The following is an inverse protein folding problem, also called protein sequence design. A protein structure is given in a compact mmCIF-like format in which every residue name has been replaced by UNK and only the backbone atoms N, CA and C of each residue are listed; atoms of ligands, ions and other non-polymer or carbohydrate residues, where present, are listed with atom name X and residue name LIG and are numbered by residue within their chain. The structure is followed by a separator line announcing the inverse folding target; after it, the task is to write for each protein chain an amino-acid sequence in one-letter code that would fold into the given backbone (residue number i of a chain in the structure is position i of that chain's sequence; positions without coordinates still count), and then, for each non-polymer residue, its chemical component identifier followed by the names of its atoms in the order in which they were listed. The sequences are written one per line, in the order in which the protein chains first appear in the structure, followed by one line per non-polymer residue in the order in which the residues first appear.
data_IF_630827278931
#
_entry.id   IF_630827278931
#
_cell.length_a   1.000
_cell.length_b   1.000
_cell.length_c   1.000
_cell.angle_alpha   90.00
_cell.angle_beta   90.00
_cell.angle_gamma   90.00
#
_symmetry.space_group_name_H-M   'P 1'
#
loop_
_entity.id
_entity.type
_entity.pdbx_description
1 polymer ?
#
# COMPACT_ATOMS: atom_id res chain seq x y z
N UNK A 1 -48.59 4.26 -6.69
CA UNK A 1 -47.07 4.33 -5.74
C UNK A 1 -47.02 3.25 -5.63
N UNK A 2 -47.36 1.98 -6.36
CA UNK A 2 -47.38 0.23 -6.04
C UNK A 2 -46.13 -0.03 -7.08
N UNK A 3 -46.23 0.71 -8.24
CA UNK A 3 -44.86 0.42 -9.18
C UNK A 3 -43.44 0.31 -8.73
N UNK A 4 -43.33 0.95 -7.57
CA UNK A 4 -41.82 1.38 -7.31
C UNK A 4 -41.54 0.29 -6.25
N UNK A 5 -42.39 -0.18 -5.42
CA UNK A 5 -42.45 -1.35 -4.55
C UNK A 5 -42.28 -2.45 -5.56
N UNK A 6 -42.68 -2.47 -6.47
CA UNK A 6 -42.18 -3.60 -7.47
C UNK A 6 -40.97 -4.29 -8.22
N UNK A 7 -40.89 -2.82 -8.14
CA UNK A 7 -39.46 -2.71 -9.25
C UNK A 7 -38.22 -3.29 -7.89
N UNK A 8 -38.18 -2.99 -6.86
CA UNK A 8 -37.74 -2.72 -5.63
C UNK A 8 -37.93 -4.39 -5.26
N UNK A 9 -38.70 -5.21 -5.05
CA UNK A 9 -38.85 -6.24 -4.52
C UNK A 9 -38.28 -7.50 -5.66
N UNK A 10 -38.39 -7.00 -7.50
CA UNK A 10 -38.14 -8.20 -8.26
C UNK A 10 -36.50 -7.69 -8.16
N UNK A 11 -35.69 -6.34 -7.97
CA UNK A 11 -34.46 -6.58 -7.47
C UNK A 11 -33.72 -7.07 -6.34
N UNK A 12 -34.61 -7.23 -5.18
CA UNK A 12 -34.15 -7.76 -4.10
C UNK A 12 -34.61 -9.59 -4.22
N UNK A 13 -35.59 -9.81 -5.02
CA UNK A 13 -35.38 -11.21 -5.21
C UNK A 13 -33.87 -12.02 -6.04
N UNK A 14 -34.03 -11.19 -7.55
CA UNK A 14 -32.57 -11.41 -7.98
C UNK A 14 -31.03 -11.24 -7.40
N UNK A 15 -30.94 -10.30 -6.45
CA UNK A 15 -30.32 -10.17 -5.40
C UNK A 15 -29.87 -11.46 -4.34
N UNK A 16 -31.26 -12.02 -4.06
CA UNK A 16 -30.95 -13.37 -3.05
C UNK A 16 -30.60 -14.51 -3.73
N UNK A 17 -31.26 -14.56 -5.17
CA UNK A 17 -30.52 -15.76 -5.77
C UNK A 17 -28.84 -15.42 -6.12
N UNK A 18 -28.21 -14.88 -6.38
CA UNK A 18 -26.71 -14.34 -6.32
C UNK A 18 -26.23 -14.40 -4.98
N UNK A 19 -26.50 -14.77 -4.41
CA UNK A 19 -25.96 -15.35 -3.07
C UNK A 19 -25.68 -16.42 -2.51
N UNK A 20 -25.86 -17.55 -3.26
CA UNK A 20 -26.17 -18.96 -3.33
C UNK A 20 -24.76 -19.33 -2.70
N UNK A 21 -24.42 -19.67 -1.98
CA UNK A 21 -23.35 -20.23 -1.22
C UNK A 21 -21.70 -20.38 -1.36
N UNK A 22 -21.67 -20.16 -2.98
CA UNK A 22 -20.43 -20.14 -3.19
C UNK A 22 -19.28 -18.96 -2.75
N UNK A 23 -18.04 -18.67 -2.53
CA UNK A 23 -17.18 -17.70 -2.33
C UNK A 23 -17.07 -17.31 -3.17
N UNK A 24 -16.44 -16.27 -3.49
CA UNK A 24 -15.65 -15.16 -4.81
C UNK A 24 -14.82 -14.66 -4.65
N UNK A 25 -14.10 -15.20 -3.31
CA UNK A 25 -12.55 -14.26 -3.09
C UNK A 25 -11.77 -14.69 -4.19
N UNK A 26 -11.64 -15.80 -4.88
CA UNK A 26 -10.94 -15.42 -6.10
C UNK A 26 -11.02 -14.80 -6.75
N UNK A 27 -12.41 -14.17 -7.17
CA UNK A 27 -12.26 -13.06 -7.99
C UNK A 27 -11.57 -11.69 -7.68
N UNK A 28 -11.36 -11.17 -6.30
CA UNK A 28 -11.16 -10.20 -5.73
C UNK A 28 -9.49 -10.06 -5.71
N UNK A 29 -8.97 -11.25 -5.55
CA UNK A 29 -7.44 -11.51 -5.81
C UNK A 29 -6.98 -11.38 -7.66
N UNK A 30 -7.68 -12.30 -7.99
CA UNK A 30 -7.51 -11.85 -9.79
C UNK A 30 -7.77 -10.42 -10.25
N UNK A 31 -8.61 -10.01 -9.53
CA UNK A 31 -9.00 -8.32 -10.16
C UNK A 31 -7.27 -7.50 -9.53
N UNK A 32 -6.66 -8.13 -8.09
CA UNK A 32 -5.75 -7.28 -7.68
C UNK A 32 -4.36 -7.81 -8.77
N UNK A 33 -4.58 -9.50 -8.67
CA UNK A 33 -3.42 -10.10 -9.81
C UNK A 33 -2.83 -9.36 -10.68
N UNK A 34 -4.40 -9.34 -12.00
CA UNK A 34 -4.46 -8.69 -13.02
C UNK A 34 -4.01 -7.33 -12.98
N UNK A 35 -4.50 -6.66 -12.17
CA UNK A 35 -4.09 -5.33 -12.84
C UNK A 35 -2.65 -4.58 -12.83
N UNK A 36 -1.51 -5.77 -11.51
CA UNK A 36 -0.26 -5.68 -11.45
C UNK A 36 0.30 -6.33 -13.17
N UNK A 37 -0.06 -7.36 -13.29
CA UNK A 37 0.00 -7.99 -14.65
C UNK A 37 -0.09 -6.94 -15.62
N UNK A 38 -1.10 -6.38 -15.59
CA UNK A 38 -1.85 -5.57 -17.24
C UNK A 38 -1.20 -4.51 -17.37
N UNK A 39 -0.73 -3.93 -15.64
CA UNK A 39 0.40 -2.71 -15.91
C UNK A 39 1.88 -2.80 -16.22
N UNK A 40 2.10 -3.97 -15.80
CA UNK A 40 3.65 -4.05 -15.98
C UNK A 40 3.99 -4.51 -17.76
N UNK A 41 2.55 -5.36 -18.30
CA UNK A 41 2.57 -5.58 -19.94
C UNK A 41 2.44 -4.30 -20.22
N UNK A 42 1.46 -3.34 -19.53
CA UNK A 42 1.90 -1.73 -20.78
C UNK A 42 2.63 -1.07 -20.82
N UNK A 43 3.42 -1.34 -19.39
CA UNK A 43 4.90 -0.34 -19.80
C UNK A 43 5.95 -1.38 -20.20
N UNK A 44 5.97 -2.37 -20.50
CA UNK A 44 6.85 -3.27 -21.24
C UNK A 44 6.64 -2.44 -22.76
N UNK A 45 5.32 -2.74 -23.47
CA UNK A 45 4.75 -2.85 -24.57
C UNK A 45 5.24 -0.98 -24.84
N UNK A 46 5.01 -0.28 -23.89
CA UNK A 46 5.33 1.67 -23.98
C UNK A 46 7.15 1.17 -24.48
N UNK A 47 7.73 0.52 -23.29
CA UNK A 47 9.40 0.65 -23.56
C UNK A 47 9.72 0.06 -25.23
N UNK A 48 8.96 -0.83 -25.50
CA UNK A 48 9.25 -1.64 -26.38
C UNK A 48 8.84 -0.54 -27.75
N UNK A 49 7.77 -0.05 -27.64
CA UNK A 49 7.11 1.20 -28.81
C UNK A 49 8.67 2.10 -28.87
N UNK A 50 8.65 2.47 -27.71
CA UNK A 50 9.88 3.54 -27.33
C UNK A 50 11.11 3.35 -28.41
N UNK A 51 11.14 1.94 -28.27
CA UNK A 51 12.94 1.70 -28.92
C UNK A 51 12.80 1.66 -30.08
N UNK A 52 11.75 1.10 -30.77
CA UNK A 52 10.99 0.80 -32.18
C UNK A 52 11.12 1.50 -32.76
N UNK A 53 10.56 3.24 -32.19
CA UNK A 53 10.29 4.33 -32.75
C UNK A 53 11.87 4.88 -32.79
N UNK A 54 12.83 5.18 -32.07
CA UNK A 54 13.99 5.00 -32.03
C UNK A 54 15.45 4.52 -33.01
N UNK A 55 14.64 3.65 -33.06
CA UNK A 55 15.15 2.60 -34.45
C UNK A 55 14.72 3.00 -36.06
N UNK A 56 13.06 3.66 -35.71
CA UNK A 56 12.90 3.85 -36.97
C UNK A 56 13.49 4.61 -38.20
N UNK A 57 14.44 6.15 -37.39
CA UNK A 57 14.90 7.09 -38.35
C UNK A 57 16.34 6.56 -38.62
N UNK A 58 17.29 5.56 -38.07
CA UNK A 58 18.95 5.56 -37.88
C UNK A 58 18.92 5.04 -39.22
N UNK A 59 18.26 3.89 -39.77
CA UNK A 59 18.43 3.10 -41.39
C UNK A 59 19.05 4.61 -42.56
N UNK A 60 17.97 5.67 -42.85
CA UNK A 60 17.95 6.70 -43.07
C UNK A 60 19.18 7.66 -42.95
N UNK A 61 19.39 7.80 -41.83
CA UNK A 61 20.72 8.92 -42.05
C UNK A 61 22.20 8.17 -42.22
N UNK A 62 22.43 6.87 -41.95
CA UNK A 62 23.92 6.47 -42.76
C UNK A 62 24.54 6.81 -43.71
N UNK A 63 23.58 6.94 -44.88
CA UNK A 63 23.86 7.89 -46.38
C UNK A 63 23.89 8.89 -46.40
N UNK A 64 23.51 9.75 -45.81
CA UNK A 64 23.74 11.22 -45.56
C UNK A 64 24.75 11.68 -44.66
N UNK A 65 24.83 10.98 -43.63
CA UNK A 65 25.85 11.13 -42.60
C UNK A 65 27.50 11.57 -43.85
N UNK A 66 27.27 10.23 -44.55
CA UNK A 66 29.01 10.19 -45.58
C UNK A 66 29.00 12.01 -46.36
N UNK A 67 27.96 12.04 -46.79
CA UNK A 67 27.81 13.83 -47.54
C UNK A 67 28.36 14.52 -46.50
N UNK A 68 27.04 14.48 -45.58
CA UNK A 68 27.12 15.68 -44.38
C UNK A 68 28.71 15.73 -43.82
N UNK A 69 29.60 14.61 -43.54
CA UNK A 69 30.73 15.41 -42.62
C UNK A 69 31.76 15.98 -43.63
N UNK A 70 31.90 16.01 -45.24
CA UNK A 70 32.53 16.47 -45.87
C UNK A 70 32.24 18.34 -45.86
N UNK A 71 30.97 18.84 -45.50
CA UNK A 71 30.48 20.08 -45.57
C UNK A 71 30.39 20.90 -44.18
N UNK A 72 30.27 20.41 -43.21
CA UNK A 72 29.89 20.93 -42.10
C UNK A 72 31.46 21.04 -40.81
N UNK A 73 32.34 21.08 -41.39
CA UNK A 73 33.72 21.60 -40.31
C UNK A 73 33.60 23.03 -40.45
N UNK A 74 33.14 23.67 -41.04
CA UNK A 74 33.53 25.07 -40.83
C UNK A 74 32.39 26.64 -40.43
N UNK A 75 31.22 25.71 -40.00
CA UNK A 75 29.87 26.99 -39.27
C UNK A 75 29.74 26.85 -38.81
N UNK A 76 30.26 27.25 -37.44
CA UNK A 76 29.26 28.25 -35.94
C UNK A 76 29.00 27.50 -35.16
N UNK A 77 29.61 27.80 -33.61
CA UNK A 77 29.03 28.34 -32.57
C UNK A 77 27.29 29.10 -32.56
N UNK A 78 26.15 28.21 -32.06
CA UNK A 78 25.23 29.46 -32.04
C UNK A 78 23.99 28.31 -31.73
N UNK A 79 23.28 28.37 -30.71
CA UNK A 79 21.21 28.19 -30.52
C UNK A 79 21.73 27.25 -30.42
N UNK A 80 20.78 26.61 -29.06
CA UNK A 80 19.99 25.28 -28.31
C UNK A 80 18.58 25.89 -28.40
N UNK A 81 18.20 25.29 -29.61
CA UNK A 81 16.63 25.62 -29.70
C UNK A 81 15.21 25.44 -28.82
N UNK A 82 15.32 26.67 -28.00
CA UNK A 82 13.69 27.08 -27.29
C UNK A 82 12.53 26.41 -28.05
N UNK A 83 11.84 25.86 -27.20
CA UNK A 83 10.13 25.55 -27.88
C UNK A 83 10.15 24.13 -28.09
N UNK A 84 9.52 23.11 -27.52
CA UNK A 84 8.39 22.62 -27.37
C UNK A 84 8.44 21.77 -25.68
N UNK A 85 8.07 22.87 -24.58
CA UNK A 85 7.76 22.24 -23.62
C UNK A 85 7.30 20.49 -23.97
N UNK A 86 7.48 19.53 -24.56
CA UNK A 86 6.28 18.80 -24.10
C UNK A 86 5.60 18.91 -22.44
N UNK A 87 4.34 18.76 -23.11
CA UNK A 87 3.57 18.61 -21.85
C UNK A 87 3.41 17.59 -20.57
N UNK A 88 3.97 16.44 -21.21
CA UNK A 88 3.99 15.67 -20.46
C UNK A 88 5.67 15.74 -19.35
N UNK A 89 6.79 16.27 -19.75
CA UNK A 89 7.36 16.92 -19.01
C UNK A 89 7.36 18.05 -17.68
N UNK A 90 6.52 18.96 -18.26
CA UNK A 90 5.96 19.97 -17.40
C UNK A 90 4.48 19.05 -16.37
N UNK A 91 3.93 18.57 -16.80
CA UNK A 91 3.24 18.05 -15.74
C UNK A 91 3.92 17.00 -14.69
N UNK A 92 5.18 15.72 -15.37
CA UNK A 92 5.98 15.38 -14.08
C UNK A 92 6.17 16.39 -13.23
N UNK A 93 6.82 17.29 -13.82
CA UNK A 93 7.53 17.88 -12.67
C UNK A 93 6.82 19.13 -11.89
N UNK A 94 5.65 19.04 -12.10
CA UNK A 94 4.47 19.74 -11.00
C UNK A 94 4.09 18.04 -10.58
N UNK A 95 4.01 17.29 -10.85
CA UNK A 95 3.65 16.19 -10.13
C UNK A 95 4.66 15.55 -8.79
N UNK A 96 5.84 16.04 -9.34
CA UNK A 96 7.00 15.76 -8.79
C UNK A 96 7.11 17.15 -7.42
N UNK A 97 7.23 18.45 -7.53
CA UNK A 97 6.69 19.07 -6.68
C UNK A 97 5.71 18.92 -5.54
N UNK A 98 4.34 18.53 -5.92
CA UNK A 98 3.43 18.27 -5.10
C UNK A 98 3.75 17.09 -4.48
N UNK A 99 4.37 15.58 -4.69
CA UNK A 99 4.53 14.65 -3.42
C UNK A 99 5.49 15.69 -3.17
N UNK A 100 7.00 16.19 -2.92
CA UNK A 100 8.49 16.62 -2.48
C UNK A 100 7.05 17.80 -1.15
N UNK A 101 6.62 18.15 -1.14
CA UNK A 101 5.97 19.11 0.03
C UNK A 101 6.21 20.04 0.05
N UNK A 102 7.10 20.55 -1.14
CA UNK A 102 7.17 21.82 -0.73
C UNK A 102 6.96 23.09 -0.92
N UNK A 103 5.39 23.05 -1.86
CA UNK A 103 4.96 24.20 -2.07
C UNK A 103 3.42 23.72 -0.90
N UNK A 104 2.93 24.30 -0.26
CA UNK A 104 1.51 24.59 0.30
C UNK A 104 0.71 23.53 -0.19
N UNK A 105 0.01 23.47 -1.43
CA UNK A 105 -0.69 22.26 -2.22
C UNK A 105 -0.05 21.02 -1.97
N UNK A 106 1.34 20.49 -2.08
CA UNK A 106 1.59 19.58 -1.39
C UNK A 106 2.14 19.30 0.00
N UNK A 107 2.10 20.42 0.77
CA UNK A 107 1.55 19.81 2.13
C UNK A 107 0.59 19.50 2.46
N UNK A 108 -0.23 20.25 1.86
CA UNK A 108 -1.76 19.69 2.04
C UNK A 108 -2.09 18.54 1.89
N UNK A 109 -1.66 18.20 0.43
CA UNK A 109 -1.67 16.85 0.19
C UNK A 109 -1.46 15.99 0.97
N UNK A 110 0.41 15.83 1.01
CA UNK A 110 0.67 14.74 2.09
C UNK A 110 0.13 14.34 3.51
N UNK A 111 -0.34 15.64 3.98
CA UNK A 111 -1.13 15.21 5.53
C UNK A 111 -2.53 15.04 5.61
N UNK A 112 -3.33 15.41 3.81
CA UNK A 112 -4.34 14.51 3.58
C UNK A 112 -4.12 13.12 3.49
N UNK A 113 -2.81 12.49 2.58
CA UNK A 113 -2.93 11.53 2.62
C UNK A 113 -2.51 10.76 4.06
N UNK A 114 -2.16 11.10 5.02
CA UNK A 114 -1.60 10.45 6.46
C UNK A 114 -3.03 10.21 6.92
N UNK A 115 -3.38 11.63 6.74
CA UNK A 115 -5.13 11.12 8.08
C UNK A 115 -6.12 10.39 7.29
N UNK A 116 -6.13 10.51 6.02
CA UNK A 116 -6.95 9.66 5.44
C UNK A 116 -6.93 8.13 5.50
N UNK A 117 -5.02 7.63 5.48
CA UNK A 117 -4.64 6.26 5.12
C UNK A 117 -5.15 5.89 6.88
N UNK A 118 -4.87 6.98 8.18
CA UNK A 118 -5.43 6.71 9.30
C UNK A 118 -6.83 6.10 9.35
N UNK A 119 -7.69 7.26 8.86
CA UNK A 119 -8.78 6.53 8.75
C UNK A 119 -8.95 5.49 7.97
N UNK A 120 -8.70 5.31 6.98
CA UNK A 120 -8.79 3.95 6.07
C UNK A 120 -8.56 2.31 7.10
N UNK A 121 -7.54 3.01 7.86
CA UNK A 121 -7.21 1.72 9.12
C UNK A 121 -7.97 1.42 10.13
N UNK A 122 -8.47 2.82 10.48
CA UNK A 122 -9.45 2.72 11.26
C UNK A 122 -11.23 1.73 10.80
N UNK A 123 -11.19 2.22 9.64
CA UNK A 123 -12.66 1.54 8.83
C UNK A 123 -12.29 0.17 8.75
N UNK A 124 -10.82 -0.24 8.69
CA UNK A 124 -10.23 -1.69 8.30
C UNK A 124 -10.68 -2.38 9.79
N UNK A 125 -9.72 -2.02 10.74
CA UNK A 125 -10.11 -2.65 12.10
C UNK A 125 -11.95 -2.68 13.01
N UNK A 126 -12.40 -1.34 12.44
CA UNK A 126 -13.87 -1.91 12.58
C UNK A 126 -14.62 -3.15 11.84
N UNK A 127 -14.21 -3.31 10.31
CA UNK A 127 -15.00 -4.34 9.86
C UNK A 127 -14.52 -5.31 10.22
N UNK A 128 -13.53 -5.80 10.66
CA UNK A 128 -12.66 -6.92 11.13
C UNK A 128 -13.38 -7.60 12.42
N UNK A 129 -13.64 -6.48 13.51
CA UNK A 129 -14.61 -6.95 14.08
C UNK A 129 -16.02 -6.95 14.36
N UNK A 130 -16.29 -6.84 13.28
CA UNK A 130 -18.00 -6.80 12.78
C UNK A 130 -18.79 -7.49 12.20
N UNK A 131 -18.03 -7.64 11.67
CA UNK A 131 -18.28 -8.16 10.33
C UNK A 131 -17.10 -9.72 9.34
N UNK A 132 -18.38 -11.03 9.31
CA UNK A 132 -17.57 -11.65 8.62
C UNK A 132 -16.94 -11.46 7.55
N UNK A 133 -15.93 -12.20 7.36
CA UNK A 133 -15.03 -12.44 6.57
C UNK A 133 -15.36 -11.91 4.68
N UNK A 134 -16.60 -12.16 4.30
CA UNK A 134 -17.45 -12.49 3.33
C UNK A 134 -19.21 -11.88 3.59
N UNK A 135 -19.42 -10.78 3.62
CA UNK A 135 -20.78 -10.26 3.56
C UNK A 135 -21.32 -9.97 2.55
N UNK A 136 -22.52 -10.54 1.97
CA UNK A 136 -23.37 -10.57 0.83
C UNK A 136 -24.25 -9.17 1.22
N UNK A 137 -23.54 -7.60 0.76
CA UNK A 137 -24.21 -6.39 1.16
C UNK A 137 -24.53 -6.02 -0.14
N UNK A 138 -25.35 -4.85 -0.70
CA UNK A 138 -25.52 -3.64 -1.26
C UNK A 138 -24.51 -2.75 -0.57
N UNK A 139 -24.04 -2.47 -1.84
CA UNK A 139 -23.18 -0.75 -1.49
C UNK A 139 -23.82 0.29 -0.69
N UNK A 140 -25.19 0.43 -1.11
CA UNK A 140 -26.22 1.21 -0.90
C UNK A 140 -26.44 1.26 0.56
N UNK A 141 -26.66 0.35 1.27
CA UNK A 141 -27.01 -0.10 2.92
C UNK A 141 -25.80 0.10 3.81
N UNK A 142 -24.82 -0.36 3.62
CA UNK A 142 -23.54 0.12 4.27
C UNK A 142 -22.84 1.35 4.00
N UNK A 143 -22.75 2.14 5.05
CA UNK A 143 -21.78 3.69 5.63
C UNK A 143 -20.81 3.26 5.32
N UNK A 144 -20.02 2.27 5.72
CA UNK A 144 -19.02 1.65 5.65
C UNK A 144 -18.19 1.54 4.35
N UNK A 145 -18.67 0.44 3.84
CA UNK A 145 -18.23 0.75 2.30
C UNK A 145 -17.78 1.49 1.20
N UNK A 146 -19.28 3.11 1.37
CA UNK A 146 -19.26 4.14 0.76
C UNK A 146 -18.01 4.76 1.04
N UNK A 147 -17.23 5.16 2.54
CA UNK A 147 -16.76 5.63 3.13
C UNK A 147 -15.63 4.76 2.48
N UNK A 148 -15.17 3.45 2.54
CA UNK A 148 -13.88 2.77 1.84
C UNK A 148 -13.44 2.75 0.62
N UNK A 149 -14.66 3.51 -0.52
CA UNK A 149 -14.65 3.84 -2.01
C UNK A 149 -14.12 5.37 -1.76
N UNK A 150 -14.52 6.06 -1.23
CA UNK A 150 -14.45 7.45 -1.16
C UNK A 150 -12.77 7.72 -0.96
N UNK A 151 -12.22 6.98 -0.05
CA UNK A 151 -11.31 7.08 0.64
C UNK A 151 -10.16 6.19 -0.71
N UNK A 152 -10.63 4.95 -1.35
CA UNK A 152 -9.73 4.57 -2.26
C UNK A 152 -10.12 5.43 -4.10
N UNK A 153 -11.00 6.24 -3.90
CA UNK A 153 -10.49 7.04 -4.92
C UNK A 153 -9.80 8.19 -4.57
N UNK A 154 -9.51 8.28 -3.54
CA UNK A 154 -7.97 9.46 -3.20
C UNK A 154 -7.16 8.76 -3.90
N UNK A 155 -6.63 7.52 -2.95
CA UNK A 155 -5.41 7.22 -3.35
C UNK A 155 -5.32 6.35 -4.70
N UNK A 156 -6.16 6.15 -5.42
CA UNK A 156 -5.74 6.17 -6.73
C UNK A 156 -5.37 6.97 -7.35
N UNK A 157 -5.93 8.47 -6.79
CA UNK A 157 -5.77 10.06 -7.49
C UNK A 157 -4.01 9.87 -6.96
N UNK A 158 -3.77 9.57 -5.82
CA UNK A 158 -2.59 9.61 -5.41
C UNK A 158 -1.57 8.73 -6.29
N UNK A 159 -1.88 7.52 -6.21
CA UNK A 159 -1.35 5.84 -6.67
C UNK A 159 -0.93 6.81 -8.45
N UNK A 160 -1.59 7.82 -9.08
CA UNK A 160 -1.40 8.43 -10.27
C UNK A 160 -0.22 9.72 -10.44
N UNK A 161 -0.64 10.27 -9.72
CA UNK A 161 0.55 11.29 -9.44
C UNK A 161 2.23 10.85 -8.78
N UNK A 162 2.30 9.29 -7.95
CA UNK A 162 3.45 8.92 -7.78
C UNK A 162 3.53 8.06 -8.93
N UNK A 163 3.20 8.03 -9.92
CA UNK A 163 3.27 7.23 -11.18
C UNK A 163 4.17 7.75 -12.15
N UNK A 164 3.08 9.15 -12.22
CA UNK A 164 3.70 10.37 -13.11
C UNK A 164 5.23 10.84 -12.60
N UNK A 165 5.39 10.99 -11.33
CA UNK A 165 6.52 11.64 -10.84
C UNK A 165 7.67 10.43 -11.08
N UNK A 166 7.69 9.51 -11.23
CA UNK A 166 8.42 8.65 -11.20
C UNK A 166 9.52 8.59 -11.90
N UNK A 167 10.74 8.40 -11.89
CA UNK A 167 11.64 8.31 -13.26
C UNK A 167 11.67 7.05 -13.59
N UNK A 168 11.74 5.70 -13.13
CA UNK A 168 11.70 4.71 -12.95
C UNK A 168 10.38 3.59 -13.33
N UNK A 169 9.63 4.20 -14.61
CA UNK A 169 8.09 3.52 -14.51
C UNK A 169 7.96 2.19 -14.02
N UNK A 170 9.24 0.64 -14.49
CA UNK A 170 9.54 -0.52 -13.80
C UNK A 170 9.62 -0.78 -12.46
N UNK A 171 10.47 0.54 -12.22
CA UNK A 171 11.61 0.06 -10.54
C UNK A 171 10.51 0.16 -9.88
N UNK A 172 9.18 1.40 -10.14
CA UNK A 172 8.22 1.95 -9.76
C UNK A 172 7.05 1.19 -9.28
N UNK A 173 6.62 0.73 -10.15
CA UNK A 173 5.23 -0.69 -10.44
C UNK A 173 5.88 -1.67 -9.79
N UNK A 174 7.26 -2.64 -9.96
CA UNK A 174 7.41 -3.90 -9.59
C UNK A 174 7.94 -3.83 -8.14
N UNK A 175 8.97 -2.90 -7.49
CA UNK A 175 9.84 -2.73 -6.54
C UNK A 175 9.12 -2.19 -5.24
N UNK A 176 8.44 -0.52 -5.45
CA UNK A 176 8.18 -0.02 -4.64
C UNK A 176 7.11 -0.54 -3.48
N UNK A 177 7.25 -0.89 -2.71
CA UNK A 177 6.35 -1.29 -1.32
C UNK A 177 4.89 -0.88 -1.33
N UNK A 178 4.59 0.64 -1.29
CA UNK A 178 3.60 1.83 -1.19
C UNK A 178 2.55 1.40 -2.53
N UNK A 179 3.01 0.86 -3.97
CA UNK A 179 2.52 0.55 -4.80
C UNK A 179 1.30 -0.64 -4.95
N UNK A 180 2.10 -1.61 -4.16
CA UNK A 180 1.78 -3.04 -3.31
C UNK A 180 0.21 -2.75 -3.20
N UNK A 181 0.64 -1.92 -1.97
CA UNK A 181 -0.50 -1.91 -0.96
C UNK A 181 -1.49 -1.35 -1.73
N UNK A 182 -1.42 -0.11 -2.98
CA UNK A 182 -2.43 0.31 -3.28
C UNK A 182 -2.85 -1.16 -4.67
N UNK A 183 -2.11 -1.49 -5.16
CA UNK A 183 -2.65 -3.20 -6.07
C UNK A 183 -3.37 -4.01 -4.85
N UNK A 184 -3.17 -4.06 -4.10
CA UNK A 184 -4.03 -5.19 -2.81
C UNK A 184 -5.38 -4.35 -2.24
N UNK A 185 -5.48 -3.39 -2.24
CA UNK A 185 -6.35 -2.72 -1.75
C UNK A 185 -7.40 -1.92 -2.46
N UNK A 186 -6.82 -0.76 -4.12
CA UNK A 186 -7.94 -0.62 -4.68
C UNK A 186 -8.82 -1.34 -5.48
N UNK A 187 -8.17 -2.44 -6.79
CA UNK A 187 -9.08 -3.17 -7.27
C UNK A 187 -10.11 -3.89 -6.71
N UNK A 188 -10.06 -4.50 -5.73
CA UNK A 188 -10.84 -4.99 -4.57
C UNK A 188 -12.14 -4.33 -4.31
N UNK A 189 -11.93 -2.89 -3.88
CA UNK A 189 -12.87 -2.37 -3.80
C UNK A 189 -13.93 -1.94 -4.76
N UNK A 190 -13.49 -2.13 -6.04
CA UNK A 190 -14.12 -1.85 -7.08
C UNK A 190 -14.82 -2.82 -7.86
N UNK A 191 -14.26 -4.04 -7.21
CA UNK A 191 -14.66 -5.48 -7.68
C UNK A 191 -15.78 -5.78 -6.75
N UNK A 192 -15.73 -5.17 -5.22
CA UNK A 192 -16.72 -5.21 -4.31
C UNK A 192 -18.18 -4.65 -4.68
N UNK A 193 -17.89 -3.52 -6.24
CA UNK A 193 -19.29 -2.96 -6.59
C UNK A 193 -20.11 -3.59 -7.47
N UNK A 194 -19.15 -4.14 -8.61
CA UNK A 194 -19.41 -5.26 -9.56
C UNK A 194 -20.14 -6.19 -9.29
N UNK A 195 -19.36 -6.96 -7.80
CA UNK A 195 -20.05 -8.14 -7.37
C UNK A 195 -20.97 -7.99 -6.26
N UNK A 196 -21.37 -7.32 -5.66
CA UNK A 196 -22.42 -6.74 -4.86
C UNK A 196 -21.69 -7.23 -3.33
N UNK A 197 -20.63 -7.85 -3.44
CA UNK A 197 -19.95 -8.42 -2.29
C UNK A 197 -19.08 -7.74 -1.35
N UNK A 198 -18.93 -7.91 -0.28
CA UNK A 198 -17.89 -7.26 0.97
C UNK A 198 -16.53 -8.31 1.20
N UNK A 199 -15.92 -8.21 1.11
CA UNK A 199 -14.64 -8.88 1.05
C UNK A 199 -13.66 -8.15 2.08
N UNK A 200 -13.52 -8.92 3.17
CA UNK A 200 -11.84 -8.33 3.61
C UNK A 200 -10.48 -8.43 3.63
N UNK A 201 -10.83 -9.44 2.89
CA UNK A 201 -9.44 -10.71 2.38
C UNK A 201 -8.31 -9.44 2.98
N UNK A 202 -7.41 -8.54 1.85
CA UNK A 202 -6.18 -8.45 1.57
C UNK A 202 -6.48 -6.72 2.03
N UNK A 203 -7.50 -6.51 2.94
CA UNK A 203 -7.07 -4.64 3.09
C UNK A 203 -6.02 -4.69 4.47
N UNK A 204 -5.76 -5.92 4.91
CA UNK A 204 -4.68 -5.72 5.95
C UNK A 204 -3.24 -5.43 5.74
N UNK A 205 -3.26 -5.16 4.12
CA UNK A 205 -1.82 -4.06 3.16
C UNK A 205 -2.36 -2.70 3.74
N UNK A 206 -3.01 -2.17 4.23
CA UNK A 206 -3.57 -1.07 4.54
C UNK A 206 -2.65 -0.74 5.76
N UNK A 207 -2.76 -1.61 6.53
CA UNK A 207 -1.39 -1.11 7.20
C UNK A 207 0.06 -0.84 7.23
N UNK A 208 0.39 -1.46 5.98
CA UNK A 208 1.44 -1.15 5.51
C UNK A 208 1.84 0.39 5.16
N UNK A 209 0.50 1.20 5.19
CA UNK A 209 0.95 2.37 4.55
C UNK A 209 1.42 3.46 5.82
N UNK A 210 1.42 2.59 7.46
CA UNK A 210 2.44 3.36 8.53
C UNK A 210 3.98 3.93 8.32
N UNK A 211 4.28 2.61 6.79
CA UNK A 211 5.81 2.75 7.20
C UNK A 211 6.23 4.40 5.85
N UNK A 212 4.63 4.66 5.52
CA UNK A 212 5.27 6.14 4.91
C UNK A 212 5.55 7.21 6.02
N UNK A 213 5.14 6.83 7.30
CA UNK A 213 4.37 7.83 8.43
C UNK A 213 6.03 8.80 8.69
N UNK A 214 7.24 8.24 9.11
CA UNK A 214 8.41 8.37 9.33
C UNK A 214 8.70 9.45 8.18
N UNK A 215 9.24 9.17 6.63
CA UNK A 215 9.18 10.47 5.35
C UNK A 215 8.78 11.07 5.87
N UNK A 216 7.28 11.39 5.82
CA UNK A 216 6.45 12.33 5.92
C UNK A 216 6.23 13.18 7.05
N UNK A 217 6.70 12.52 8.52
CA UNK A 217 7.30 13.49 9.57
C UNK A 217 8.43 14.26 9.38
N UNK A 218 9.60 13.36 8.43
CA UNK A 218 10.65 14.26 8.14
C UNK A 218 10.42 15.40 7.15
N UNK A 219 9.35 14.99 6.23
CA UNK A 219 9.53 16.61 5.37
C UNK A 219 8.09 17.75 6.01
N UNK A 220 7.68 16.87 7.28
CA UNK A 220 7.07 18.14 8.12
C UNK A 220 7.92 18.72 9.16
N UNK A 221 9.07 18.15 8.96
CA UNK A 221 10.37 18.81 9.87
C UNK A 221 9.68 18.94 11.37
N UNK A 222 9.09 17.59 11.83
CA UNK A 222 8.90 17.26 12.86
C UNK A 222 9.83 16.48 13.86
N UNK A 223 10.36 15.76 13.05
CA UNK A 223 11.39 14.70 13.13
C UNK A 223 13.13 15.15 12.72
N UNK A 224 13.43 16.14 13.88
CA UNK A 224 14.49 16.79 13.13
C UNK A 224 15.98 15.78 13.39
N UNK A 225 16.18 15.55 14.29
CA UNK A 225 17.20 14.07 14.76
C UNK A 225 17.51 13.29 13.79
N UNK A 226 18.53 12.49 13.43
CA UNK A 226 18.84 11.75 12.35
C UNK A 226 18.79 10.33 13.24
N UNK A 227 19.00 10.35 14.69
CA UNK A 227 18.64 9.73 15.65
C UNK A 227 16.97 9.30 15.78
N UNK A 228 16.03 10.35 15.75
CA UNK A 228 14.90 10.01 16.10
C UNK A 228 14.25 9.56 14.73
N UNK A 229 14.54 10.18 13.75
CA UNK A 229 14.11 9.71 12.24
C UNK A 229 14.23 8.13 12.36
N UNK A 230 15.85 7.54 12.30
CA UNK A 230 16.07 6.03 12.00
C UNK A 230 15.08 5.04 13.28
N UNK A 231 15.19 5.54 14.49
CA UNK A 231 13.94 5.05 15.32
C UNK A 231 12.39 5.00 15.07
N UNK A 232 11.85 6.32 14.67
CA UNK A 232 10.84 6.04 14.07
C UNK A 232 10.09 4.84 13.11
N UNK A 233 11.34 4.83 12.25
CA UNK A 233 11.10 3.98 10.80
C UNK A 233 11.50 2.74 11.35
N UNK A 234 12.51 2.63 12.23
CA UNK A 234 12.76 1.39 12.92
C UNK A 234 11.07 0.60 13.60
N UNK A 235 10.73 1.55 14.35
CA UNK A 235 9.20 1.35 15.30
C UNK A 235 8.28 0.85 14.53
N UNK A 236 7.85 2.03 13.27
CA UNK A 236 6.99 1.92 12.32
C UNK A 236 7.11 0.48 11.09
N UNK A 237 8.30 0.17 10.78
CA UNK A 237 8.14 -0.93 10.52
C UNK A 237 7.94 -2.14 11.23
N UNK A 238 8.36 -2.04 12.50
CA UNK A 238 8.14 -3.41 13.49
C UNK A 238 6.38 -3.57 13.84
N UNK A 239 5.89 -2.30 13.89
CA UNK A 239 4.21 -2.82 14.23
C UNK A 239 3.86 -2.85 12.95
N UNK A 240 4.22 -2.39 11.74
CA UNK A 240 3.81 -2.77 10.28
C UNK A 240 3.74 -3.95 10.02
N UNK A 241 4.79 -4.75 10.18
CA UNK A 241 4.99 -6.01 9.68
C UNK A 241 4.14 -6.96 11.01
N UNK A 242 4.18 -6.99 12.13
CA UNK A 242 3.58 -7.76 13.32
C UNK A 242 1.99 -7.11 12.86
N UNK A 243 1.28 -5.80 12.86
CA UNK A 243 -0.14 -5.48 12.46
C UNK A 243 -0.36 -6.34 11.45
N UNK A 244 0.14 -6.24 9.96
CA UNK A 244 0.14 -7.09 8.63
C UNK A 244 0.25 -8.42 8.73
N UNK A 245 0.92 -8.81 9.23
CA UNK A 245 1.13 -10.78 9.80
C UNK A 245 0.03 -11.01 10.60
N UNK A 246 -0.79 -10.47 11.40
CA UNK A 246 -1.94 -10.46 12.42
C UNK A 246 -3.06 -10.45 11.51
N UNK A 247 -3.38 -9.62 10.52
CA UNK A 247 -4.26 -9.62 9.28
C UNK A 247 -4.56 -10.94 8.29
N UNK A 248 -2.97 -11.16 7.96
CA UNK A 248 -2.62 -12.49 7.44
C UNK A 248 -3.46 -13.80 8.25
N UNK A 249 -2.78 -13.85 8.97
CA UNK A 249 -3.17 -15.00 10.02
C UNK A 249 -4.38 -15.01 10.32
N UNK A 250 -5.45 -13.30 10.58
CA UNK A 250 -6.94 -13.87 10.71
C UNK A 250 -7.39 -14.08 9.73
N UNK A 251 -7.07 -13.76 8.34
CA UNK A 251 -7.68 -13.94 7.35
C UNK A 251 -7.70 -15.69 6.24
N UNK A 252 -6.31 -16.33 7.16
CA UNK A 252 -6.17 -17.89 6.31
C UNK A 252 -7.17 -18.69 7.81
N UNK A 253 -7.29 -18.17 8.76
CA UNK A 253 -7.49 -19.46 9.72
C UNK A 253 -9.06 -19.20 9.65
N UNK A 254 -9.87 -17.59 9.26
CA UNK A 254 -11.31 -17.26 9.44
C UNK A 254 -11.57 -18.39 8.07
N UNK A 255 -10.74 -17.94 6.96
CA UNK A 255 -11.06 -18.37 5.38
C UNK A 255 -11.23 -19.97 5.96
N UNK A 256 -10.38 -20.48 6.17
CA UNK A 256 -9.89 -22.29 6.06
C UNK A 256 -8.77 -22.16 4.77
N UNK A 257 -8.63 -23.88 4.66
CA UNK A 257 -7.65 -24.14 3.62
C UNK A 257 -8.16 -24.58 2.58
N UNK A 258 -7.98 -24.11 1.08
CA UNK A 258 -8.85 -24.04 -0.17
C UNK A 258 -8.60 -25.87 -0.66
N UNK A 259 -7.64 -26.58 0.30
CA UNK A 259 -6.97 -28.29 0.16
C UNK A 259 -8.06 -29.25 0.48
N UNK A 260 -8.82 -28.61 1.50
CA UNK A 260 -9.59 -29.60 2.71
C UNK A 260 -11.13 -28.66 3.00
N UNK A 261 -11.57 -28.42 1.51
CA UNK A 261 -12.98 -28.09 1.23
C UNK A 261 -12.93 -27.48 2.13
N UNK A 262 -12.53 -26.31 3.03
CA UNK A 262 -12.43 -25.37 3.78
C UNK A 262 -13.01 -25.93 5.17
N UNK A 263 -13.09 -27.01 5.49
CA UNK A 263 -13.47 -27.50 6.78
C UNK A 263 -13.42 -27.54 7.93
N UNK A 264 -11.72 -26.84 7.92
CA UNK A 264 -10.18 -26.33 9.10
C UNK A 264 -10.60 -24.73 9.36
N UNK A 265 -12.20 -24.04 9.20
CA UNK A 265 -11.98 -22.93 9.47
C UNK A 265 -11.94 -22.61 11.18
N UNK A 266 -11.09 -21.82 11.50
CA UNK A 266 -11.76 -21.60 13.30
C UNK A 266 -12.02 -19.92 12.93
N UNK A 267 -12.96 -19.39 13.82
CA UNK A 267 -13.65 -18.26 14.08
C UNK A 267 -12.26 -17.37 15.21
N UNK A 268 -11.30 -17.12 14.69
CA UNK A 268 -10.44 -15.89 15.70
C UNK A 268 -10.58 -14.56 15.36
N UNK A 269 -10.58 -13.89 16.36
CA UNK A 269 -11.02 -12.06 16.44
C UNK A 269 -9.45 -12.04 15.81
N UNK A 270 -9.44 -10.58 15.24
CA UNK A 270 -8.09 -10.09 14.55
C UNK A 270 -7.28 -9.76 15.93
N UNK A 271 -7.25 -9.10 17.04
CA UNK A 271 -6.89 -9.30 18.35
C UNK A 271 -6.30 -10.23 19.14
N UNK A 272 -7.49 -11.67 18.83
CA UNK A 272 -6.71 -12.66 19.14
C UNK A 272 -5.21 -13.35 18.29
N UNK A 273 -5.13 -12.78 16.99
CA UNK A 273 -4.04 -12.99 15.96
C UNK A 273 -3.05 -11.97 16.38
N UNK A 274 -3.53 -10.59 16.83
CA UNK A 274 -1.86 -9.92 17.32
C UNK A 274 -1.77 -10.20 18.67
N UNK A 275 -2.46 -11.09 19.73
CA UNK A 275 -1.64 -11.56 20.62
C UNK A 275 -1.22 -12.31 20.40
N UNK A 276 -1.69 -13.73 19.73
CA UNK A 276 -0.81 -15.17 19.07
C UNK A 276 1.12 -14.30 18.44
N UNK A 277 0.71 -13.65 17.76
CA UNK A 277 2.06 -13.38 17.20
C UNK A 277 2.48 -12.72 18.16
N UNK A 278 2.36 -11.28 19.12
CA UNK A 278 3.52 -11.05 19.97
C UNK A 278 3.62 -12.05 20.99
N UNK A 279 2.91 -13.14 21.57
CA UNK A 279 3.38 -14.16 22.66
C UNK A 279 4.76 -15.60 21.71
N UNK A 280 4.11 -15.26 20.04
CA UNK A 280 5.18 -16.02 19.63
C UNK A 280 6.66 -15.49 19.31
N UNK A 281 6.69 -14.15 18.78
CA UNK A 281 7.76 -13.40 18.28
C UNK A 281 8.63 -13.10 20.09
N UNK A 282 7.74 -13.27 20.95
CA UNK A 282 8.54 -12.82 22.16
C UNK A 282 9.18 -14.32 23.02
N UNK A 283 8.54 -15.29 22.29
CA UNK A 283 9.22 -16.47 22.55
C UNK A 283 8.88 -17.62 23.45
N UNK A 284 7.43 -16.81 24.12
CA UNK A 284 6.75 -17.08 25.02
C UNK A 284 5.99 -18.57 25.12
N UNK A 285 5.31 -18.47 23.94
CA UNK A 285 4.68 -19.57 23.47
C UNK A 285 3.50 -20.47 24.29
N UNK A 286 2.54 -19.95 24.97
CA UNK A 286 1.26 -19.89 25.85
C UNK A 286 0.74 -21.24 25.26
N UNK A 287 0.65 -21.53 23.91
CA UNK A 287 -0.39 -22.40 23.21
C UNK A 287 -1.68 -22.30 23.75
N UNK A 288 -2.41 -21.26 24.03
CA UNK A 288 -3.46 -21.18 24.20
C UNK A 288 -4.25 -20.82 23.14
N UNK A 289 -3.25 -19.96 21.87
CA UNK A 289 -3.75 -19.97 20.51
C UNK A 289 -3.02 -20.54 19.66
N UNK A 290 -3.04 -21.33 18.78
CA UNK A 290 -2.48 -21.88 17.40
C UNK A 290 -3.15 -22.08 16.52
N UNK A 291 -2.68 -22.01 15.41
CA UNK A 291 -2.57 -21.73 13.89
C UNK A 291 -3.35 -23.54 13.68
N UNK A 292 -4.78 -23.63 13.43
CA UNK A 292 -4.95 -24.98 12.47
C UNK A 292 -4.76 -24.81 11.43
N UNK A 293 -4.48 -24.24 10.34
CA UNK A 293 -4.92 -24.13 8.97
C UNK A 293 -3.27 -24.45 8.74
N UNK A 294 -3.26 -25.19 7.48
CA UNK A 294 -1.85 -25.51 6.82
C UNK A 294 -1.25 -24.40 6.27
N UNK A 295 -1.68 -23.42 5.61
CA UNK A 295 -1.08 -22.50 5.18
C UNK A 295 -0.76 -21.38 6.56
N UNK A 296 -1.55 -21.31 7.21
CA UNK A 296 -1.19 -20.76 8.47
C UNK A 296 0.00 -21.49 9.07
N UNK A 297 0.24 -22.51 9.76
CA UNK A 297 1.48 -23.47 9.78
C UNK A 297 2.47 -22.89 9.07
N UNK A 298 2.22 -23.00 7.68
CA UNK A 298 3.69 -22.34 6.65
C UNK A 298 3.96 -21.49 6.89
N UNK A 299 3.29 -20.53 7.19
CA UNK A 299 2.99 -19.08 7.51
C UNK A 299 4.31 -18.85 8.65
N UNK A 300 3.82 -19.06 9.83
CA UNK A 300 3.96 -18.84 10.67
C UNK A 300 5.44 -19.61 10.86
N UNK A 301 6.12 -20.61 10.64
CA UNK A 301 7.70 -20.78 10.41
C UNK A 301 8.44 -19.76 9.43
N UNK A 302 8.10 -19.33 8.67
CA UNK A 302 8.98 -18.16 8.14
C UNK A 302 8.58 -16.93 8.81
N UNK A 303 7.45 -16.40 9.58
CA UNK A 303 7.40 -15.37 10.20
C UNK A 303 8.36 -15.46 11.51
N UNK A 304 8.34 -16.78 11.95
CA UNK A 304 9.31 -16.72 13.35
C UNK A 304 10.72 -16.45 13.10
N UNK A 305 11.31 -17.36 11.55
CA UNK A 305 12.38 -17.38 11.44
C UNK A 305 12.87 -15.51 11.09
N UNK A 306 12.28 -14.88 9.95
CA UNK A 306 12.27 -13.20 9.56
C UNK A 306 12.12 -12.11 11.05
N UNK A 307 11.13 -13.33 12.08
CA UNK A 307 10.56 -12.16 12.82
C UNK A 307 11.53 -11.87 14.03
N UNK A 308 12.58 -13.22 14.56
CA UNK A 308 13.61 -13.03 15.27
C UNK A 308 14.58 -12.67 14.44
N UNK A 309 15.17 -12.18 13.71
CA UNK A 309 16.02 -11.83 12.95
C UNK A 309 15.75 -10.25 12.96
N UNK A 310 14.47 -9.63 12.87
CA UNK A 310 14.16 -8.41 12.59
C UNK A 310 13.97 -7.65 14.58
N UNK A 311 13.51 -8.76 15.32
CA UNK A 311 13.87 -8.41 16.52
C UNK A 311 14.72 -8.49 17.55
N UNK A 312 16.43 -9.28 16.82
CA UNK A 312 17.38 -9.12 17.43
C UNK A 312 17.93 -7.81 17.16
N UNK A 313 17.87 -7.40 15.46
CA UNK A 313 18.10 -5.78 15.61
C UNK A 313 17.38 -5.11 15.96
N UNK A 314 16.14 -4.91 16.24
CA UNK A 314 15.13 -3.79 16.54
C UNK A 314 15.65 -3.42 18.45
N UNK A 315 15.58 -4.39 19.17
CA UNK A 315 15.84 -4.65 20.78
C UNK A 315 17.50 -3.19 20.99
N UNK A 316 18.23 -4.12 20.68
CA UNK A 316 19.65 -2.70 20.52
C UNK A 316 19.82 -1.73 20.18
N UNK A 317 19.06 -1.39 18.98
CA UNK A 317 19.21 -0.30 18.84
C UNK A 317 17.88 0.86 19.60
N UNK A 318 17.30 0.33 20.06
CA UNK A 318 15.87 0.63 20.37
C UNK A 318 16.73 1.37 21.95
N UNK A 319 17.39 0.01 22.28
CA UNK A 319 18.19 0.71 23.68
C UNK A 319 19.40 1.41 24.01
N UNK A 320 20.17 1.73 23.15
CA UNK A 320 21.27 2.45 22.58
C UNK A 320 20.83 3.71 22.80
N UNK A 321 19.56 3.93 21.76
CA UNK A 321 18.99 5.50 21.91
C UNK A 321 17.91 5.82 22.67
N UNK A 322 17.58 4.61 24.16
CA UNK A 322 17.09 5.22 25.30
C UNK A 322 18.01 5.58 25.94
N UNK A 323 19.35 4.82 26.39
CA UNK A 323 20.23 4.68 26.74
C UNK A 323 21.12 6.67 27.00
N UNK A 324 21.13 7.25 25.93
CA UNK A 324 21.57 8.05 25.22
C UNK A 324 21.16 9.41 25.86
N UNK A 325 20.38 9.52 26.89
CA UNK A 325 19.82 10.55 27.20
C UNK A 325 20.78 11.25 28.06
N UNK A 326 21.52 12.36 28.39
CA UNK A 326 22.36 12.70 29.43
C UNK A 326 21.59 12.47 30.89
N UNK A 327 22.25 10.88 31.37
CA UNK A 327 22.75 11.68 33.28
C UNK A 327 22.45 12.30 33.31
N UNK A 328 23.09 13.79 33.72
CA UNK A 328 23.48 15.22 34.07
C UNK A 328 22.78 16.03 33.51
N UNK A 329 21.53 15.68 33.18
CA UNK A 329 20.88 16.74 32.43
C UNK A 329 20.34 18.08 33.36
N UNK A 330 20.54 17.95 34.96
CA UNK A 330 19.45 18.08 35.80
C UNK A 330 19.85 20.33 35.79
N UNK A 331 19.20 20.65 36.26
CA UNK A 331 19.64 21.95 36.56
C UNK A 331 19.94 22.33 38.04
N UNK A 332 21.16 22.68 38.61
CA UNK A 332 21.42 22.94 39.85
C UNK A 332 20.30 23.62 40.79
N UNK A 333 19.37 23.22 41.53
CA UNK A 333 19.12 23.58 42.68
C UNK A 333 19.14 24.31 43.44
N UNK A 334 19.38 26.05 43.38
CA UNK A 334 19.96 25.86 45.31
C UNK A 334 18.54 26.50 45.97
N UNK A 335 19.02 25.44 46.88
CA UNK A 335 18.27 25.44 48.21
C UNK A 335 18.87 26.74 49.26
N UNK A 336 16.89 27.53 49.08
CA UNK A 336 17.94 29.07 49.90
C UNK A 336 18.04 28.75 51.51
N UNK A 337 18.99 28.71 52.29
CA UNK A 337 19.80 28.56 52.91
C UNK A 337 18.99 29.21 54.23
N UNK A 338 18.38 28.73 55.32
CA UNK A 338 17.39 29.39 56.05
C UNK A 338 17.94 30.57 57.38
#
# INVERSE_FOLDING_TARGET
MDENNSNASITSRGLADSCSGERYWFAFVLSSLATYFIGVIAILLWRCGALIYKRGPTMRHRSRRLVSLAEKQELSYGFDPINERNWATVVKEYAAKLISGQQLPGKILVIAVVVLSLASLVIYFYDVNTQPIELCQLWTQSLTQQLDLVFNIFFLFYFFLRFVAAQDKLRFWCLDVHSWVDYFTIPPSFTAIVLGRNWIGMRFFRIARIMNIPDILQFLHILRSSNSIRLTRMLCLLFTVWLSAAGFVHLVENSGDFFNNYSNSQSITYFQCVYFLIVTMSTVGYGDYHLRTTIGQCFIIFFITGGLALFARAIPELAEMLSNKKKYAGNYRLENGK
#
